data_IF_721080671342
#
_entry.id   IF_721080671342
#
_cell.length_a   1.000
_cell.length_b   1.000
_cell.length_c   1.000
_cell.angle_alpha   90.00
_cell.angle_beta   90.00
_cell.angle_gamma   90.00
#
_symmetry.space_group_name_H-M   'P 1'
#
loop_
_entity.id
_entity.type
_entity.pdbx_description
1 polymer ?
#
# COMPACT_ATOMS: atom_id res chain seq x y z
N UNK A 1 -11.20 -16.31 18.18
CA UNK A 1 -12.00 -14.84 17.68
C UNK A 1 -10.77 -14.31 16.59
N UNK A 2 -11.80 -13.28 15.63
CA UNK A 2 -11.50 -12.90 14.05
C UNK A 2 -11.12 -11.95 14.77
N UNK A 3 -10.21 -11.39 14.88
CA UNK A 3 -9.13 -9.75 15.24
C UNK A 3 -9.70 -8.98 14.64
N UNK A 4 -9.44 -8.78 12.99
CA UNK A 4 -9.76 -8.28 11.83
C UNK A 4 -11.28 -7.66 11.59
N UNK A 5 -12.26 -8.33 11.94
CA UNK A 5 -13.50 -8.30 11.90
C UNK A 5 -13.82 -6.81 12.76
N UNK A 6 -13.59 -7.12 13.83
CA UNK A 6 -14.38 -5.88 14.84
C UNK A 6 -13.60 -4.76 14.66
N UNK A 7 -12.44 -4.52 14.08
CA UNK A 7 -11.46 -3.39 13.49
C UNK A 7 -12.45 -2.61 12.51
N UNK A 8 -12.66 -3.92 11.76
CA UNK A 8 -13.51 -3.50 10.36
C UNK A 8 -14.70 -2.75 10.78
N UNK A 9 -15.67 -3.45 11.67
CA UNK A 9 -17.08 -2.74 12.34
C UNK A 9 -16.67 -1.44 12.81
N UNK A 10 -15.54 -0.74 13.78
CA UNK A 10 -15.12 0.24 14.16
C UNK A 10 -15.05 1.12 13.62
N UNK A 11 -14.28 0.72 12.31
CA UNK A 11 -13.77 1.95 11.17
C UNK A 11 -15.13 1.88 10.50
N UNK A 12 -15.93 1.21 10.42
CA UNK A 12 -17.19 1.39 9.71
C UNK A 12 -18.23 2.59 10.53
N UNK A 13 -18.47 2.01 11.78
CA UNK A 13 -19.06 3.38 12.69
C UNK A 13 -18.09 4.23 12.79
N UNK A 14 -17.07 4.61 12.96
CA UNK A 14 -16.63 5.56 12.83
C UNK A 14 -16.60 6.60 11.45
N UNK A 15 -16.71 5.86 10.34
CA UNK A 15 -17.00 6.71 9.10
C UNK A 15 -18.55 6.82 8.95
N UNK A 16 -19.35 6.26 9.71
CA UNK A 16 -21.34 6.41 9.62
C UNK A 16 -21.78 7.34 10.43
N UNK A 17 -21.29 7.59 11.89
CA UNK A 17 -21.44 8.61 12.90
C UNK A 17 -20.15 9.29 13.59
N UNK A 18 -18.82 9.01 13.05
CA UNK A 18 -17.56 10.20 13.23
C UNK A 18 -18.05 11.58 13.36
N UNK A 19 -19.27 12.38 12.82
CA UNK A 19 -19.81 13.35 12.89
C UNK A 19 -20.37 14.07 14.09
N UNK A 20 -20.94 13.13 14.90
CA UNK A 20 -21.60 12.96 16.08
C UNK A 20 -20.16 13.40 17.12
N UNK A 21 -20.46 14.25 18.02
CA UNK A 21 -18.99 14.78 19.30
C UNK A 21 -19.15 13.78 19.98
N UNK A 22 -20.36 13.13 20.49
CA UNK A 22 -20.39 12.38 21.56
C UNK A 22 -19.69 11.04 21.65
N UNK A 23 -20.44 10.38 20.36
CA UNK A 23 -19.49 9.29 19.68
C UNK A 23 -17.81 9.24 18.91
N UNK A 24 -17.87 10.61 18.57
CA UNK A 24 -16.49 10.49 18.43
C UNK A 24 -15.29 10.54 19.36
N UNK A 25 -15.73 10.66 20.76
CA UNK A 25 -14.97 10.86 21.58
C UNK A 25 -14.64 9.54 22.57
N UNK A 26 -15.94 8.61 22.21
CA UNK A 26 -16.03 6.97 22.81
C UNK A 26 -15.53 6.22 21.58
N UNK A 27 -15.66 6.84 20.22
CA UNK A 27 -14.86 6.09 19.27
C UNK A 27 -13.15 6.09 19.63
N UNK A 28 -12.76 7.33 20.05
CA UNK A 28 -11.52 7.63 20.41
C UNK A 28 -10.34 6.42 20.99
N UNK A 29 -11.23 6.64 22.31
CA UNK A 29 -10.69 5.48 23.82
C UNK A 29 -11.11 3.91 23.16
N UNK A 30 -12.28 3.81 22.15
CA UNK A 30 -11.97 2.61 21.66
C UNK A 30 -10.92 2.11 20.69
N UNK A 31 -10.78 3.01 20.21
CA UNK A 31 -9.33 2.60 19.15
C UNK A 31 -8.60 2.74 19.69
N UNK A 32 -7.76 3.22 21.11
CA UNK A 32 -6.48 2.97 21.49
C UNK A 32 -6.63 1.74 21.99
N UNK A 33 -7.79 1.14 22.88
CA UNK A 33 -8.60 -0.03 23.35
C UNK A 33 -7.26 -1.16 22.75
N UNK A 34 -7.44 -1.21 21.26
CA UNK A 34 -7.37 -1.72 19.92
C UNK A 34 -6.04 -2.41 20.29
N UNK A 35 -4.81 -3.30 19.91
CA UNK A 35 -4.01 -3.69 19.69
C UNK A 35 -3.22 -3.12 18.68
N UNK A 36 -1.90 -2.45 17.93
CA UNK A 36 -1.75 -1.89 16.86
C UNK A 36 -1.55 -2.98 15.39
N UNK A 37 -1.18 -3.89 15.70
CA UNK A 37 -1.14 -5.13 14.99
C UNK A 37 -2.74 -5.58 13.92
N UNK A 38 -3.69 -5.38 15.27
CA UNK A 38 -5.09 -5.41 14.18
C UNK A 38 -4.92 -4.52 13.13
N UNK A 39 -4.99 -3.11 13.49
CA UNK A 39 -4.88 -2.08 12.36
C UNK A 39 -4.26 -2.60 10.86
N UNK A 40 -3.09 -3.28 11.07
CA UNK A 40 -2.10 -3.88 9.67
C UNK A 40 -3.28 -4.18 9.14
N UNK A 41 -3.98 -4.93 9.39
CA UNK A 41 -4.77 -6.08 7.98
C UNK A 41 -6.14 -4.75 7.37
N UNK A 42 -5.70 -3.66 8.22
CA UNK A 42 -6.85 -2.44 7.35
C UNK A 42 -6.39 -1.25 7.09
N UNK A 43 -5.22 -1.17 6.94
CA UNK A 43 -4.09 -0.09 6.40
C UNK A 43 -4.56 0.39 5.25
N UNK A 44 -5.13 -0.01 4.09
CA UNK A 44 -5.13 -0.03 2.73
C UNK A 44 -6.90 0.95 2.82
N UNK A 45 -7.82 0.53 3.65
CA UNK A 45 -8.68 1.29 3.69
C UNK A 45 -8.75 2.74 4.70
N UNK A 46 -8.58 2.51 5.55
CA UNK A 46 -8.12 3.92 6.62
C UNK A 46 -7.45 4.85 5.64
N UNK A 47 -6.05 4.53 4.51
CA UNK A 47 -5.40 5.17 3.69
C UNK A 47 -5.92 5.27 2.77
N UNK A 48 -7.51 4.98 1.97
CA UNK A 48 -8.24 5.48 1.56
C UNK A 48 -9.45 6.31 1.68
N UNK A 49 -9.36 7.30 3.10
CA UNK A 49 -10.45 8.10 3.64
C UNK A 49 -9.47 8.52 4.56
N UNK A 50 -8.06 9.00 4.53
CA UNK A 50 -7.21 9.93 5.20
C UNK A 50 -7.27 11.58 4.36
N UNK A 51 -8.75 11.70 3.35
CA UNK A 51 -8.52 12.62 2.50
C UNK A 51 -10.53 13.19 2.78
N UNK A 52 -10.87 12.06 3.55
CA UNK A 52 -12.44 12.80 3.78
C UNK A 52 -12.58 14.07 4.43
N UNK A 53 -13.69 14.54 3.48
CA UNK A 53 -14.26 16.32 4.56
C UNK A 53 -14.55 16.09 5.72
N UNK A 54 -15.06 15.31 6.27
CA UNK A 54 -14.88 15.34 7.63
C UNK A 54 -13.59 15.20 8.28
N UNK A 55 -12.81 16.83 8.53
CA UNK A 55 -11.61 17.30 9.49
C UNK A 55 -11.54 16.10 10.79
N UNK A 56 -12.75 16.77 11.77
CA UNK A 56 -11.93 14.95 13.18
C UNK A 56 -12.12 13.51 12.55
N UNK A 57 -12.36 13.66 11.32
CA UNK A 57 -12.83 11.90 11.48
C UNK A 57 -11.20 11.87 10.52
N UNK A 58 -10.43 12.52 9.86
CA UNK A 58 -9.06 12.53 9.20
C UNK A 58 -8.57 12.28 10.14
N UNK A 59 -8.44 13.48 11.15
CA UNK A 59 -7.79 13.37 12.41
C UNK A 59 -7.24 12.17 13.48
N UNK A 60 -8.47 11.62 13.53
CA UNK A 60 -8.53 10.02 14.21
C UNK A 60 -7.89 9.06 13.44
N UNK A 61 -8.13 9.42 12.05
CA UNK A 61 -7.47 8.01 11.05
C UNK A 61 -5.63 8.47 10.97
N UNK A 62 -5.67 9.80 11.03
CA UNK A 62 -4.18 10.33 10.58
C UNK A 62 -3.12 9.69 12.15
N UNK A 63 -3.96 10.09 13.00
CA UNK A 63 -3.28 9.66 14.86
C UNK A 63 -3.08 8.73 15.15
N UNK A 64 -4.01 7.52 13.96
CA UNK A 64 -4.36 5.82 14.46
C UNK A 64 -2.88 5.50 13.65
N UNK A 65 -2.58 6.11 12.23
CA UNK A 65 -1.37 5.85 11.25
C UNK A 65 -0.60 6.39 11.80
N UNK A 66 0.13 7.38 12.24
CA UNK A 66 0.93 7.74 12.99
C UNK A 66 1.35 6.65 14.08
N UNK A 67 0.65 6.33 15.09
CA UNK A 67 0.61 5.09 16.01
C UNK A 67 1.42 4.24 15.23
N UNK A 68 0.67 3.64 14.36
CA UNK A 68 1.29 2.31 13.75
C UNK A 68 2.45 2.40 12.94
N UNK A 69 2.60 4.02 12.33
CA UNK A 69 3.54 3.80 11.39
C UNK A 69 4.81 4.31 12.20
N UNK A 70 4.91 4.79 13.81
CA UNK A 70 5.82 5.04 14.74
C UNK A 70 6.39 3.02 15.22
N UNK A 71 5.20 2.19 14.72
CA UNK A 71 5.51 1.15 15.52
C UNK A 71 5.79 0.44 14.06
N UNK A 72 5.64 0.26 13.04
CA UNK A 72 5.40 -1.30 12.20
C UNK A 72 5.72 0.08 10.63
N UNK A 73 6.79 1.00 10.62
CA UNK A 73 7.58 2.17 9.38
C UNK A 73 7.55 1.07 8.02
N UNK A 74 7.93 0.10 7.96
CA UNK A 74 7.70 -1.42 6.69
C UNK A 74 6.23 -1.63 6.43
N UNK A 75 5.29 -1.99 7.00
CA UNK A 75 3.70 -1.69 6.80
C UNK A 75 3.03 -0.62 6.15
N UNK A 76 3.51 0.86 6.30
CA UNK A 76 3.04 2.01 6.04
C UNK A 76 3.80 2.88 4.78
N UNK A 77 4.96 2.54 4.75
CA UNK A 77 6.45 3.63 3.97
C UNK A 77 5.65 2.96 2.96
N UNK A 78 5.48 1.77 1.95
CA UNK A 78 5.01 1.33 0.86
C UNK A 78 3.25 1.90 0.54
N UNK A 79 2.34 1.93 1.10
CA UNK A 79 1.22 2.59 0.92
C UNK A 79 1.27 4.02 0.49
N UNK A 80 2.04 4.76 1.43
CA UNK A 80 2.28 5.95 1.68
C UNK A 80 2.87 6.47 -0.07
N UNK A 81 3.82 6.19 -0.05
CA UNK A 81 4.78 6.35 -1.29
C UNK A 81 3.81 6.54 -2.62
N UNK A 82 2.63 4.94 -2.70
CA UNK A 82 1.72 5.13 -3.31
C UNK A 82 0.61 5.95 -3.16
N UNK A 83 0.42 6.67 -2.52
CA UNK A 83 -0.72 7.83 -2.41
C UNK A 83 0.36 8.58 -2.86
N UNK A 84 1.40 8.90 -2.82
CA UNK A 84 2.18 10.09 -3.57
C UNK A 84 1.66 10.37 -4.85
N UNK A 85 2.42 9.22 -5.79
CA UNK A 85 2.89 8.94 -6.76
C UNK A 85 1.36 8.96 -7.44
N UNK A 86 0.21 8.68 -6.86
CA UNK A 86 -0.76 7.77 -7.95
C UNK A 86 -1.73 9.68 -7.87
N UNK A 87 -0.92 10.60 -7.75
CA UNK A 87 -1.98 11.87 -8.12
C UNK A 87 -3.37 12.50 -7.31
N UNK A 88 -2.63 12.04 -5.84
CA UNK A 88 -4.28 12.15 -5.16
C UNK A 88 -4.25 14.06 -4.80
N UNK A 89 -5.14 14.12 -4.06
CA UNK A 89 -5.81 15.62 -3.61
C UNK A 89 -4.46 15.85 -2.60
N UNK A 90 -4.46 17.53 -2.52
CA UNK A 90 -3.69 17.68 -1.50
C UNK A 90 -3.74 17.89 -0.55
N UNK A 91 -5.23 17.40 0.28
CA UNK A 91 -5.44 17.38 1.44
C UNK A 91 -5.04 15.74 1.81
N UNK A 92 -4.58 14.84 0.80
CA UNK A 92 -4.20 13.26 0.99
C UNK A 92 -3.05 13.43 0.93
N UNK A 93 -2.17 14.34 -0.03
CA UNK A 93 -0.49 14.48 0.24
C UNK A 93 -0.30 15.37 1.65
N UNK A 94 -1.27 16.25 2.08
CA UNK A 94 -0.85 16.83 3.04
C UNK A 94 -0.89 15.96 4.68
N UNK A 95 -2.19 15.25 4.64
CA UNK A 95 -1.99 14.37 5.60
C UNK A 95 -0.91 12.84 5.68
N UNK A 96 -0.70 12.66 4.33
CA UNK A 96 0.61 11.62 4.47
C UNK A 96 1.73 11.96 4.24
N UNK A 97 1.72 13.66 4.26
CA UNK A 97 3.59 14.33 4.37
C UNK A 97 3.53 13.86 6.37
N UNK A 98 2.09 14.32 7.22
CA UNK A 98 2.42 14.44 8.54
C UNK A 98 2.75 13.20 9.06
N UNK A 99 1.85 12.14 8.57
CA UNK A 99 2.41 11.02 8.66
C UNK A 99 4.19 10.18 8.81
N UNK A 100 4.33 10.74 7.24
CA UNK A 100 5.85 10.19 7.23
C UNK A 100 6.73 11.24 8.22
N UNK A 101 6.64 12.59 8.31
CA UNK A 101 7.55 13.24 8.84
C UNK A 101 6.96 12.53 10.22
N UNK A 102 6.08 12.67 11.19
CA UNK A 102 5.45 12.09 12.62
C UNK A 102 6.65 10.44 12.54
N UNK A 103 6.76 9.92 11.81
CA UNK A 103 7.21 8.35 11.36
C UNK A 103 9.22 8.80 11.52
N UNK A 104 9.55 9.82 11.14
CA UNK A 104 10.87 9.93 10.48
C UNK A 104 11.46 10.73 11.46
N UNK A 105 10.55 11.57 12.69
CA UNK A 105 10.82 12.52 13.70
C UNK A 105 11.09 11.30 14.93
N UNK A 106 10.34 10.62 14.56
CA UNK A 106 10.19 9.02 15.80
C UNK A 106 11.48 8.26 15.96
N UNK A 107 12.19 8.13 14.64
CA UNK A 107 12.70 6.99 13.76
C UNK A 107 13.23 7.32 12.85
N UNK A 108 14.37 8.54 12.62
CA UNK A 108 15.00 8.28 11.29
C UNK A 108 15.13 6.72 10.04
N UNK A 109 16.08 5.69 11.59
CA UNK A 109 17.11 4.49 10.85
C UNK A 109 15.61 3.87 10.51
N UNK A 110 14.64 3.65 11.27
CA UNK A 110 13.44 2.64 10.90
C UNK A 110 12.78 3.31 9.81
N UNK A 111 12.83 4.02 9.36
CA UNK A 111 12.07 4.78 8.37
C UNK A 111 12.67 4.84 7.48
N UNK A 112 14.26 4.94 7.28
CA UNK A 112 15.29 4.72 6.41
C UNK A 112 15.26 3.14 5.66
N UNK A 113 15.24 2.31 7.14
CA UNK A 113 15.49 1.05 6.59
C UNK A 113 14.05 0.42 6.07
N UNK A 114 13.19 0.92 6.13
CA UNK A 114 11.71 0.54 6.05
C UNK A 114 11.57 1.12 4.40
N UNK A 115 12.16 2.44 3.90
CA UNK A 115 12.02 3.00 2.14
C UNK A 115 13.09 2.01 1.44
N UNK A 116 14.20 1.28 2.42
CA UNK A 116 15.09 0.37 1.71
C UNK A 116 14.81 -0.81 0.96
N UNK A 117 13.96 -1.48 2.52
CA UNK A 117 13.19 -2.95 2.18
C UNK A 117 12.43 -2.59 1.47
N UNK A 118 11.27 -1.35 1.73
CA UNK A 118 10.18 -0.92 0.46
C UNK A 118 10.88 -1.22 -0.94
N UNK A 119 11.87 -0.61 -1.55
CA UNK A 119 12.48 -0.82 -2.82
C UNK A 119 12.75 -2.24 -3.11
N UNK A 120 13.20 -2.77 -2.36
CA UNK A 120 13.56 -4.60 -2.65
C UNK A 120 12.18 -5.09 -2.58
N UNK A 121 11.38 -5.03 -2.05
CA UNK A 121 10.01 -5.60 -1.94
C UNK A 121 9.51 -4.85 -3.79
N UNK A 122 9.20 -4.00 -4.11
CA UNK A 122 8.97 -3.75 -5.69
C UNK A 122 9.52 -4.49 -6.32
N UNK A 123 11.09 -3.98 -6.56
CA UNK A 123 11.70 -4.89 -7.64
C UNK A 123 11.75 -6.55 -7.33
N UNK A 124 11.88 -6.72 -5.99
CA UNK A 124 11.18 -8.55 -6.30
C UNK A 124 9.95 -9.02 -7.09
N UNK A 125 8.59 -8.19 -6.69
CA UNK A 125 7.25 -8.26 -7.16
C UNK A 125 7.52 -8.18 -8.81
N UNK A 126 8.05 -6.82 -9.37
CA UNK A 126 8.20 -6.85 -10.61
C UNK A 126 9.29 -7.91 -11.35
N UNK A 127 10.20 -8.33 -11.08
CA UNK A 127 10.79 -9.36 -11.35
C UNK A 127 10.50 -10.99 -11.08
N UNK A 128 9.38 -11.54 -10.06
CA UNK A 128 8.39 -12.08 -10.00
C UNK A 128 7.49 -12.11 -11.00
N UNK A 129 6.91 -11.07 -11.34
CA UNK A 129 6.00 -10.51 -12.45
C UNK A 129 6.59 -10.53 -14.22
N UNK A 130 7.53 -10.40 -14.39
CA UNK A 130 8.22 -10.48 -15.51
C UNK A 130 8.60 -11.81 -15.52
N UNK A 131 8.71 -12.86 -14.63
CA UNK A 131 9.07 -14.58 -14.91
C UNK A 131 8.20 -15.28 -14.93
N UNK A 132 6.94 -14.67 -14.46
CA UNK A 132 5.30 -15.35 -14.53
C UNK A 132 5.06 -15.30 -16.10
N UNK A 133 5.30 -14.10 -16.57
CA UNK A 133 4.86 -13.45 -17.72
C UNK A 133 5.34 -14.29 -18.70
N UNK A 134 7.42 -14.09 -18.57
CA UNK A 134 7.78 -14.70 -19.69
C UNK A 134 7.60 -16.36 -19.49
N UNK A 135 7.52 -16.88 -18.38
CA UNK A 135 6.87 -18.15 -18.39
C UNK A 135 5.81 -19.01 -19.07
N UNK A 136 5.03 -17.89 -18.77
CA UNK A 136 3.21 -17.97 -19.58
C UNK A 136 3.59 -17.93 -21.13
N UNK A 137 4.52 -16.95 -21.41
CA UNK A 137 4.64 -16.24 -23.04
C UNK A 137 5.64 -17.86 -23.89
N UNK A 138 6.70 -18.32 -22.60
CA UNK A 138 7.59 -19.39 -23.65
C UNK A 138 6.61 -20.95 -23.62
N UNK A 139 5.93 -20.93 -22.45
CA UNK A 139 4.89 -22.20 -22.45
C UNK A 139 3.50 -21.60 -22.90
N UNK A 140 3.22 -20.70 -23.93
CA UNK A 140 1.95 -21.15 -24.27
C UNK A 140 2.44 -21.35 -25.80
N UNK A 141 1.32 -22.72 -26.27
CA UNK A 141 1.63 -23.17 -27.94
C UNK A 141 1.28 -22.26 -29.00
N UNK A 142 0.74 -21.11 -28.71
CA UNK A 142 0.68 -20.22 -29.48
C UNK A 142 2.03 -19.51 -30.06
N UNK A 143 2.63 -19.49 -29.72
CA UNK A 143 4.68 -18.76 -30.02
C UNK A 143 5.50 -19.77 -29.98
N UNK A 144 5.67 -20.43 -30.89
CA UNK A 144 6.50 -21.31 -31.58
C UNK A 144 8.01 -20.43 -32.25
N UNK A 145 8.98 -19.65 -31.32
CA UNK A 145 10.17 -19.20 -31.72
C UNK A 145 10.90 -20.66 -32.93
N UNK A 146 10.55 -20.81 -34.13
CA UNK A 146 11.27 -21.46 -34.47
C UNK A 146 13.10 -20.81 -35.06
N UNK A 147 14.22 -21.34 -34.56
CA UNK A 147 15.40 -20.82 -34.79
C UNK A 147 15.54 -21.81 -36.67
N UNK A 148 15.05 -21.08 -37.40
CA UNK A 148 15.86 -21.26 -38.44
C UNK A 148 17.25 -21.31 -38.88
N UNK A 149 18.09 -22.37 -39.23
CA UNK A 149 19.28 -22.09 -39.48
C UNK A 149 19.23 -21.90 -40.84
N UNK A 150 19.22 -20.41 -40.93
CA UNK A 150 19.86 -20.04 -42.19
C UNK A 150 20.90 -19.58 -42.41
N UNK A 151 21.87 -19.94 -43.45
CA UNK A 151 23.13 -19.69 -43.62
C UNK A 151 23.63 -18.28 -43.18
N UNK A 152 24.98 -17.97 -42.88
CA UNK A 152 25.04 -17.53 -42.87
C UNK A 152 25.49 -15.99 -41.72
N UNK A 153 24.28 -15.22 -41.67
CA UNK A 153 24.61 -13.94 -41.27
C UNK A 153 23.20 -13.61 -40.09
N UNK A 154 24.15 -13.34 -38.57
CA UNK A 154 23.24 -13.08 -37.22
C UNK A 154 22.18 -12.05 -37.64
N UNK A 155 20.87 -12.53 -37.81
CA UNK A 155 19.56 -11.58 -37.58
C UNK A 155 18.26 -12.29 -37.28
N UNK A 156 17.94 -12.05 -35.96
CA UNK A 156 17.57 -11.99 -35.34
C UNK A 156 15.92 -11.63 -36.08
N UNK A 157 14.72 -12.17 -37.15
CA UNK A 157 13.95 -11.75 -37.39
C UNK A 157 12.47 -12.33 -36.58
N UNK A 158 11.99 -11.14 -35.76
CA UNK A 158 10.75 -11.27 -34.92
C UNK A 158 9.32 -11.51 -35.89
N UNK A 159 9.14 -12.79 -36.52
CA UNK A 159 8.07 -12.99 -37.18
C UNK A 159 7.29 -13.11 -36.05
N UNK A 160 6.21 -12.25 -36.11
CA UNK A 160 4.94 -12.26 -34.98
C UNK A 160 3.87 -12.99 -36.29
N UNK A 161 3.51 -14.30 -36.09
CA UNK A 161 2.53 -14.78 -36.89
C UNK A 161 1.25 -14.86 -36.20
N UNK A 162 0.55 -13.90 -36.95
CA UNK A 162 -1.10 -14.41 -35.79
C UNK A 162 -1.91 -14.94 -36.55
N UNK A 163 -2.40 -15.98 -36.04
CA UNK A 163 -3.59 -16.67 -37.03
C UNK A 163 -4.39 -16.20 -36.70
#
# INVERSE_FOLDING_TARGET
MTKGYDSLRLINLLFKFGHLAEIRTLLREGLTKIRLENWLLVIQQLLARIDTAHEAVAGLIVDLLVAVGQRHPQALVCPLVLAFKSGGSDRRRYNANRILYSMEEHSPRLTSEAFLVNRLHIISKIILLLIHTLFYYLTSPSIYVTLEPEAGIFGCSLSLFRI
#
